data_IF_040046622484
#
_entry.id   IF_040046622484
#
_cell.length_a   1.000
_cell.length_b   1.000
_cell.length_c   1.000
_cell.angle_alpha   90.00
_cell.angle_beta   90.00
_cell.angle_gamma   90.00
#
_symmetry.space_group_name_H-M   'P 1'
#
loop_
_entity.id
_entity.type
_entity.pdbx_description
1 polymer ?
#
# COMPACT_ATOMS: atom_id res chain seq x y z
N UNK A 1 -11.30 -2.83 22.51
CA UNK A 1 -9.87 -2.35 21.95
C UNK A 1 -9.56 -2.13 20.66
N UNK A 2 -9.11 -2.33 20.20
CA UNK A 2 -8.60 -0.74 18.93
C UNK A 2 -8.57 -2.41 17.90
N UNK A 3 -9.07 -2.67 16.83
CA UNK A 3 -8.91 -3.43 15.85
C UNK A 3 -8.15 -3.24 14.24
N UNK A 4 -6.79 -3.72 14.12
CA UNK A 4 -6.32 -3.39 12.29
C UNK A 4 -5.90 -4.66 12.17
N UNK A 5 -6.29 -4.70 10.65
CA UNK A 5 -5.64 -5.79 9.90
C UNK A 5 -5.04 -5.37 8.52
N UNK A 6 -4.74 -6.42 7.98
CA UNK A 6 -3.82 -6.25 6.32
C UNK A 6 -4.45 -7.65 5.52
N UNK A 7 -5.08 -6.68 4.52
CA UNK A 7 -5.80 -7.39 3.40
C UNK A 7 -4.56 -7.71 2.50
N UNK A 8 -4.62 -8.66 1.58
CA UNK A 8 -3.60 -9.29 0.50
C UNK A 8 -4.16 -10.50 0.31
N UNK A 9 -3.00 -11.27 -1.00
CA UNK A 9 -3.10 -12.76 -1.31
C UNK A 9 -2.23 -12.98 -2.23
N UNK A 10 -1.52 -13.78 -1.76
CA UNK A 10 -1.43 -14.24 -0.83
C UNK A 10 -0.27 -13.70 0.20
N UNK A 11 -1.02 -14.07 1.83
CA UNK A 11 -0.19 -13.51 2.77
C UNK A 11 0.65 -14.19 3.72
N UNK A 12 1.31 -15.58 2.98
CA UNK A 12 1.50 -16.50 4.08
C UNK A 12 3.51 -16.08 4.68
N UNK A 13 3.83 -14.91 4.28
CA UNK A 13 4.66 -14.83 5.16
C UNK A 13 5.36 -12.99 5.46
N UNK A 14 4.19 -12.66 5.75
CA UNK A 14 3.96 -11.31 6.02
C UNK A 14 4.49 -10.66 7.65
N UNK A 15 5.28 -9.83 7.70
CA UNK A 15 5.53 -9.35 9.06
C UNK A 15 5.20 -8.90 9.35
N UNK A 16 4.25 -8.08 9.04
CA UNK A 16 3.09 -7.04 9.22
C UNK A 16 2.44 -7.21 10.90
N UNK A 17 2.37 -8.07 11.26
CA UNK A 17 1.72 -8.57 12.49
C UNK A 17 2.87 -8.35 13.69
N UNK A 18 3.87 -8.32 13.68
CA UNK A 18 4.84 -8.38 14.69
C UNK A 18 5.43 -7.17 14.45
N UNK A 19 5.50 -6.50 13.87
CA UNK A 19 6.22 -4.89 13.71
C UNK A 19 4.63 -4.50 13.69
N UNK A 20 3.66 -4.36 13.54
CA UNK A 20 2.59 -3.53 14.33
C UNK A 20 2.33 -3.61 15.90
N UNK A 21 2.89 -5.05 16.39
CA UNK A 21 2.60 -5.42 18.07
C UNK A 21 3.71 -4.42 18.41
N UNK A 22 4.86 -4.42 17.52
CA UNK A 22 6.04 -3.28 18.81
C UNK A 22 5.62 -2.23 18.63
N UNK A 23 5.08 -1.90 17.56
CA UNK A 23 4.90 -0.08 17.66
C UNK A 23 3.29 0.18 18.66
N UNK A 24 2.94 -1.05 18.76
CA UNK A 24 1.83 -0.89 19.87
C UNK A 24 2.30 -1.00 21.11
N UNK A 25 3.18 -1.73 21.28
CA UNK A 25 3.80 -2.05 22.59
C UNK A 25 4.75 -0.34 22.68
N UNK A 26 5.51 -0.14 22.65
CA UNK A 26 6.29 1.24 22.21
C UNK A 26 5.46 2.61 22.34
N UNK A 27 3.92 2.44 21.72
CA UNK A 27 3.28 3.27 22.22
C UNK A 27 1.88 3.59 23.22
N UNK A 28 2.38 2.81 23.85
CA UNK A 28 1.54 2.22 25.27
C UNK A 28 0.04 1.57 24.40
N UNK A 29 -0.22 1.46 23.67
CA UNK A 29 -1.51 1.03 23.27
C UNK A 29 -1.78 -0.66 22.51
N UNK A 30 -3.40 -0.77 24.02
CA UNK A 30 -3.43 -2.48 23.54
C UNK A 30 -4.34 -2.59 22.31
N UNK A 31 -4.24 -2.94 21.15
CA UNK A 31 -4.03 -3.14 20.20
C UNK A 31 -3.98 -4.74 19.26
N UNK A 32 -5.04 -5.25 18.43
CA UNK A 32 -5.30 -6.14 17.69
C UNK A 32 -4.61 -6.14 16.19
N UNK A 33 -3.75 -6.65 15.77
CA UNK A 33 -3.74 -7.02 14.21
C UNK A 33 -3.53 -8.06 13.51
N UNK A 34 -4.39 -8.17 12.67
CA UNK A 34 -4.44 -9.69 12.31
C UNK A 34 -4.09 -9.71 10.53
N UNK A 35 -3.91 -10.72 9.88
CA UNK A 35 -3.90 -11.06 8.93
C UNK A 35 -5.25 -11.35 7.78
N UNK A 36 -5.71 -11.06 6.94
CA UNK A 36 -6.91 -11.46 6.08
C UNK A 36 -6.70 -11.77 5.12
N UNK A 37 -6.26 -12.75 4.87
CA UNK A 37 -5.95 -13.94 3.23
C UNK A 37 -7.17 -13.16 2.63
N UNK A 38 -7.16 -12.72 1.42
CA UNK A 38 -8.69 -12.87 0.78
C UNK A 38 -8.27 -12.51 -0.89
N UNK A 39 -8.87 -13.72 -1.79
CA UNK A 39 -8.14 -13.94 -3.02
C UNK A 39 -9.12 -12.76 -3.81
N UNK A 40 -8.84 -12.53 -4.84
CA UNK A 40 -9.59 -11.03 -5.76
C UNK A 40 -11.02 -11.14 -5.72
N UNK A 41 -11.71 -12.37 -6.36
CA UNK A 41 -13.08 -12.85 -6.29
C UNK A 41 -13.63 -12.91 -5.17
N UNK A 42 -13.19 -12.78 -3.95
CA UNK A 42 -13.97 -12.88 -2.80
C UNK A 42 -13.89 -11.30 -1.83
N UNK A 43 -13.03 -10.41 -2.70
CA UNK A 43 -13.13 -9.35 -2.08
C UNK A 43 -13.91 -8.42 -2.04
N UNK A 44 -15.12 -8.46 -3.02
CA UNK A 44 -16.26 -7.87 -2.55
C UNK A 44 -17.45 -7.56 -2.00
N UNK A 45 -17.00 -9.46 -1.63
CA UNK A 45 -17.92 -9.39 -0.62
C UNK A 45 -17.73 -9.58 0.96
N UNK A 46 -16.18 -9.78 1.26
CA UNK A 46 -15.80 -10.23 2.30
C UNK A 46 -14.82 -8.46 3.09
N UNK A 47 -14.76 -7.24 1.90
CA UNK A 47 -14.24 -6.63 2.85
C UNK A 47 -15.28 -5.29 3.43
N UNK A 48 -16.61 -5.05 2.90
CA UNK A 48 -17.19 -4.43 3.38
C UNK A 48 -17.64 -4.51 4.75
N UNK A 49 -17.52 -6.20 5.47
CA UNK A 49 -17.31 -6.68 6.30
C UNK A 49 -16.52 -6.62 7.93
N UNK A 50 -15.55 -6.48 6.99
CA UNK A 50 -14.01 -5.90 7.40
C UNK A 50 -13.78 -4.91 8.20
N UNK A 51 -14.56 -3.83 6.74
CA UNK A 51 -14.13 -2.46 7.21
C UNK A 51 -15.29 -1.93 8.21
N UNK A 52 -16.39 -2.78 8.33
CA UNK A 52 -17.07 -2.15 9.78
C UNK A 52 -16.69 -3.11 10.98
N UNK A 53 -15.80 -3.74 11.30
CA UNK A 53 -14.90 -4.78 12.26
C UNK A 53 -13.56 -3.62 12.41
N UNK A 54 -13.49 -3.14 11.89
CA UNK A 54 -11.56 -2.75 12.40
C UNK A 54 -11.57 -1.11 11.99
N UNK A 55 -10.37 -0.52 13.07
CA UNK A 55 -10.45 1.06 12.98
C UNK A 55 -9.74 1.40 12.23
N UNK A 56 -8.56 0.54 11.09
CA UNK A 56 -8.10 0.86 10.03
C UNK A 56 -7.08 -0.66 9.25
N UNK A 57 -7.21 -0.42 8.58
CA UNK A 57 -6.90 -1.47 7.40
C UNK A 57 -5.46 -1.07 6.60
N UNK A 58 -4.61 -2.03 6.30
CA UNK A 58 -3.82 -1.92 5.48
C UNK A 58 -3.74 -2.59 4.35
N UNK A 59 -3.40 -2.52 2.88
CA UNK A 59 -3.42 -2.91 1.94
C UNK A 59 -2.86 -3.39 1.28
N UNK A 60 -2.10 -4.25 0.69
CA UNK A 60 -1.51 -5.09 -0.14
C UNK A 60 -1.75 -5.78 -1.30
N UNK A 61 -0.83 -6.34 -2.33
CA UNK A 61 -1.29 -6.95 -3.43
C UNK A 61 -2.43 -7.90 -3.34
N UNK A 62 -3.32 -8.48 -4.17
CA UNK A 62 -3.34 -7.48 -5.41
C UNK A 62 -4.15 -6.43 -4.95
N UNK A 63 -4.63 -6.24 -3.86
CA UNK A 63 -5.85 -5.14 -3.87
C UNK A 63 -5.93 -3.57 -3.81
N UNK A 64 -4.97 -3.20 -4.16
CA UNK A 64 -4.07 -1.73 -4.12
C UNK A 64 -5.01 -0.91 -4.50
N UNK A 65 -5.16 -1.67 -5.89
CA UNK A 65 -6.56 -0.41 -6.71
C UNK A 65 -7.81 -1.23 -6.18
N UNK A 66 -8.27 -2.01 -6.20
CA UNK A 66 -9.38 -2.51 -6.22
C UNK A 66 -9.97 -1.58 -5.15
N UNK A 67 -9.34 -1.50 -3.70
CA UNK A 67 -9.94 -1.11 -2.53
C UNK A 67 -10.30 0.24 -2.76
N UNK A 68 -10.24 1.01 -3.64
CA UNK A 68 -10.16 2.32 -4.24
C UNK A 68 -11.65 2.54 -3.97
N UNK A 69 -12.53 1.85 -4.59
CA UNK A 69 -14.04 1.51 -4.76
C UNK A 69 -14.76 1.25 -3.28
N UNK A 70 -14.09 1.16 -2.28
CA UNK A 70 -15.03 0.73 -1.16
C UNK A 70 -14.51 2.00 -0.10
N UNK A 71 -13.79 2.98 -0.55
CA UNK A 71 -13.78 4.20 0.14
C UNK A 71 -14.66 5.58 -0.26
N UNK A 72 -14.41 6.47 0.80
CA UNK A 72 -15.29 7.42 0.70
C UNK A 72 -14.80 8.58 -0.39
N UNK A 73 -13.28 8.93 0.31
CA UNK A 73 -12.28 10.22 0.14
C UNK A 73 -10.75 8.74 -0.32
N UNK A 74 -10.03 9.63 -1.00
CA UNK A 74 -8.88 9.40 -1.40
C UNK A 74 -7.95 10.89 -0.87
N UNK A 75 -6.72 10.13 -0.24
CA UNK A 75 -5.82 11.33 0.15
C UNK A 75 -4.93 11.34 -1.25
N UNK A 76 -4.48 12.84 -1.18
CA UNK A 76 -3.70 12.88 -2.38
C UNK A 76 -2.54 12.03 -2.41
N UNK A 77 -1.98 11.47 -1.83
CA UNK A 77 -1.05 10.18 -1.80
C UNK A 77 -1.86 9.19 -2.47
N UNK A 78 -3.03 8.83 -2.08
CA UNK A 78 -3.56 7.78 -2.98
C UNK A 78 -4.19 8.19 -3.71
N UNK A 79 -4.64 9.32 -4.45
CA UNK A 79 -4.67 9.94 -5.57
C UNK A 79 -3.79 10.22 -6.54
N UNK A 80 -2.05 10.67 -6.34
CA UNK A 80 -0.98 10.05 -7.19
C UNK A 80 -0.57 9.35 -7.81
N UNK A 81 -1.07 8.16 -7.03
CA UNK A 81 -0.69 7.05 -7.64
C UNK A 81 -1.34 5.98 -8.03
N UNK A 82 -3.09 6.21 -8.26
CA UNK A 82 -3.74 5.34 -8.17
C UNK A 82 -3.97 4.14 -7.33
N UNK A 83 -3.60 3.97 -6.04
CA UNK A 83 -3.63 2.85 -5.30
C UNK A 83 -3.34 3.28 -3.83
N UNK A 84 -4.15 2.67 -3.17
CA UNK A 84 -4.33 2.58 -1.36
C UNK A 84 -3.38 1.67 -0.53
N UNK A 85 -2.61 1.55 0.02
CA UNK A 85 -2.38 0.69 1.07
C UNK A 85 -2.47 1.02 2.65
N UNK A 86 -3.67 1.84 2.63
CA UNK A 86 -4.01 2.38 4.26
C UNK A 86 -5.60 2.97 3.96
N UNK A 87 -6.66 2.31 4.86
CA UNK A 87 -7.34 2.91 4.92
C UNK A 87 -7.79 2.91 6.34
N UNK A 88 -8.46 4.11 6.84
CA UNK A 88 -8.74 4.83 7.83
C UNK A 88 -9.71 5.74 8.13
N UNK A 89 -10.47 4.67 8.89
CA UNK A 89 -12.29 5.54 9.46
C UNK A 89 -12.19 6.35 10.49
N UNK A 90 -12.53 7.47 10.63
CA UNK A 90 -12.84 8.40 11.43
C UNK A 90 -13.96 9.51 10.89
N UNK A 91 -14.80 9.66 12.01
CA UNK A 91 -16.23 10.61 12.13
C UNK A 91 -17.25 9.22 11.13
N UNK A 92 -17.42 8.42 10.70
CA UNK A 92 -17.45 7.64 10.07
C UNK A 92 -17.05 7.76 8.33
N UNK A 93 -16.51 7.62 7.71
CA UNK A 93 -15.85 8.63 6.54
C UNK A 93 -14.43 7.95 6.50
N UNK A 94 -14.45 6.73 5.62
CA UNK A 94 -13.68 5.47 5.41
C UNK A 94 -12.35 6.99 4.24
N UNK A 95 -11.35 6.62 4.63
CA UNK A 95 -10.53 7.94 3.62
C UNK A 95 -9.38 6.38 3.33
N UNK A 96 -8.77 6.48 1.73
CA UNK A 96 -7.66 6.13 1.73
C UNK A 96 -6.41 6.89 1.47
N UNK A 97 -5.07 6.24 1.88
CA UNK A 97 -3.92 6.86 1.65
C UNK A 97 -3.24 5.67 0.70
N UNK A 98 -2.19 6.35 0.50
CA UNK A 98 -0.91 5.63 -0.05
C UNK A 98 0.61 5.87 0.82
N UNK A 99 0.96 5.30 1.80
CA UNK A 99 2.05 5.37 2.53
C UNK A 99 3.37 4.97 1.98
N UNK A 100 3.67 4.37 0.83
CA UNK A 100 4.45 3.62 0.25
C UNK A 100 5.71 4.71 -0.06
N UNK A 101 5.09 5.59 -1.03
CA UNK A 101 5.83 7.01 -1.26
C UNK A 101 6.79 7.46 -0.36
N UNK A 102 6.24 7.84 0.62
CA UNK A 102 6.78 8.75 2.12
C UNK A 102 7.61 7.78 2.94
N UNK A 103 7.41 6.39 3.02
CA UNK A 103 8.01 5.35 3.17
C UNK A 103 9.28 5.27 2.06
N UNK A 104 9.15 5.25 0.74
CA UNK A 104 10.56 5.59 0.04
C UNK A 104 11.65 6.36 -0.10
N UNK A 105 10.88 7.61 0.26
CA UNK A 105 11.18 8.95 -0.05
C UNK A 105 12.42 9.14 1.22
N UNK A 106 11.89 8.35 2.31
CA UNK A 106 13.00 8.81 3.88
C UNK A 106 13.63 7.69 4.09
N UNK A 107 13.81 6.98 2.97
CA UNK A 107 14.62 5.97 3.29
C UNK A 107 16.00 5.18 1.67
N UNK A 108 15.67 6.85 0.91
CA UNK A 108 16.85 6.94 0.17
C UNK A 108 17.47 8.40 0.64
N UNK A 109 19.09 8.38 0.49
CA UNK A 109 19.29 9.71 0.82
C UNK A 109 18.72 11.24 -0.16
N UNK A 110 18.65 12.36 0.22
CA UNK A 110 17.41 13.28 0.13
C UNK A 110 18.39 13.83 -2.20
N UNK A 111 19.66 13.46 -2.38
CA UNK A 111 19.95 13.85 -3.14
C UNK A 111 19.86 12.16 -4.28
N UNK A 112 19.64 11.42 -4.16
CA UNK A 112 19.71 10.03 -4.30
C UNK A 112 18.93 9.90 -5.74
N UNK A 113 17.29 10.63 -5.50
CA UNK A 113 16.76 10.97 -6.72
C UNK A 113 16.56 12.06 -8.23
N UNK A 114 18.13 12.69 -8.06
CA UNK A 114 18.67 13.46 -9.13
C UNK A 114 19.76 12.83 -9.68
N UNK A 115 19.49 13.35 -10.67
CA UNK A 115 20.46 12.61 -12.20
C UNK A 115 20.15 11.38 -12.65
N UNK A 116 21.09 10.21 -13.09
CA UNK A 116 20.90 9.35 -13.85
C UNK A 116 20.53 8.06 -12.41
N UNK A 117 19.19 8.05 -12.65
CA UNK A 117 18.20 6.67 -12.50
C UNK A 117 17.71 5.24 -13.27
N UNK A 118 18.57 4.16 -12.44
CA UNK A 118 18.13 2.86 -13.23
C UNK A 118 17.03 2.16 -12.31
N UNK A 119 15.76 1.89 -12.81
CA UNK A 119 14.82 1.35 -12.63
C UNK A 119 14.74 -0.35 -13.22
N UNK A 120 14.87 -1.05 -12.17
CA UNK A 120 14.76 -2.48 -12.58
C UNK A 120 13.26 -2.85 -12.16
N UNK A 121 12.22 -3.18 -13.49
CA UNK A 121 11.12 -3.67 -13.01
C UNK A 121 9.78 -2.56 -12.89
N UNK A 122 8.61 -2.55 -13.27
CA UNK A 122 7.55 -1.32 -13.67
C UNK A 122 6.19 -2.17 -12.87
N UNK A 123 6.41 -2.90 -11.74
CA UNK A 123 4.99 -3.19 -11.14
C UNK A 123 4.62 -1.96 -10.00
N UNK A 124 3.64 -2.01 -9.16
CA UNK A 124 3.10 -0.92 -8.52
C UNK A 124 3.91 0.30 -8.13
N UNK A 125 5.00 -0.75 -7.41
CA UNK A 125 6.00 -0.31 -6.40
C UNK A 125 7.06 1.05 -7.54
N UNK A 126 7.66 0.17 -8.41
CA UNK A 126 8.12 0.43 -9.65
C UNK A 126 7.41 2.31 -10.43
N UNK A 127 6.15 1.77 -10.22
CA UNK A 127 5.60 2.67 -11.01
C UNK A 127 5.70 4.47 -10.09
N UNK A 128 5.12 4.22 -8.94
CA UNK A 128 5.36 4.99 -7.80
C UNK A 128 6.93 5.70 -7.88
N UNK A 129 7.84 4.43 -7.66
CA UNK A 129 9.74 5.09 -7.85
C UNK A 129 9.74 5.86 -8.59
N UNK A 130 8.96 6.00 -9.75
CA UNK A 130 9.54 6.04 -11.76
C UNK A 130 8.74 7.82 -11.60
N UNK A 131 7.62 7.96 -10.88
CA UNK A 131 6.75 8.84 -11.10
C UNK A 131 7.82 10.23 -9.94
N UNK A 132 7.84 9.37 -8.69
CA UNK A 132 8.98 10.64 -7.97
C UNK A 132 10.30 10.68 -8.09
N UNK A 133 11.25 9.81 -9.06
CA UNK A 133 12.29 10.01 -9.22
C UNK A 133 12.41 10.97 -10.73
N UNK A 134 11.30 10.93 -11.27
CA UNK A 134 10.86 12.42 -12.30
C UNK A 134 10.49 13.13 -11.90
N UNK A 135 9.92 13.56 -10.79
CA UNK A 135 9.59 14.66 -10.22
C UNK A 135 10.67 15.32 -9.47
N UNK A 136 11.36 14.89 -8.73
CA UNK A 136 13.22 15.14 -8.64
C UNK A 136 14.19 15.44 -9.63
N UNK A 137 14.14 15.54 -10.81
CA UNK A 137 14.29 15.64 -12.25
C UNK A 137 15.76 14.69 -12.63
N UNK A 138 15.49 13.33 -11.93
CA UNK A 138 16.03 12.00 -12.61
C UNK A 138 15.59 11.92 -14.44
N UNK A 139 16.87 11.42 -15.01
CA UNK A 139 17.21 10.89 -16.22
C UNK A 139 16.94 9.26 -15.83
N UNK A 140 16.18 9.18 -16.01
CA UNK A 140 15.44 7.63 -15.99
C UNK A 140 15.05 6.39 -16.94
N UNK A 141 16.28 5.42 -16.35
CA UNK A 141 16.18 4.07 -17.60
C UNK A 141 15.59 3.11 -17.22
N UNK A 142 14.47 2.69 -17.81
CA UNK A 142 13.17 1.68 -17.26
C UNK A 142 14.12 0.31 -17.74
N UNK A 143 14.35 -0.32 -17.03
CA UNK A 143 14.65 -2.23 -17.24
C UNK A 143 13.25 -3.02 -16.95
N UNK A 144 13.00 -3.89 -17.87
CA UNK A 144 11.22 -4.51 -17.75
C UNK A 144 11.94 -5.83 -17.88
N UNK A 145 11.81 -6.39 -16.75
CA UNK A 145 13.31 -7.66 -17.07
C UNK A 145 11.63 -8.86 -16.82
N UNK A 146 10.93 -8.65 -16.91
CA UNK A 146 9.12 -9.64 -17.16
C UNK A 146 8.37 -9.14 -18.34
N UNK A 147 8.95 -9.59 -19.75
CA UNK A 147 7.45 -9.17 -20.74
C UNK A 147 6.79 -10.20 -20.43
N UNK A 148 5.90 -10.04 -20.14
CA UNK A 148 4.66 -11.43 -20.57
C UNK A 148 4.60 -11.45 -21.94
N UNK A 149 4.47 -12.30 -22.04
CA UNK A 149 4.06 -12.69 -23.50
C UNK A 149 2.59 -12.89 -23.30
N UNK A 150 1.97 -11.94 -24.79
CA UNK A 150 0.83 -11.55 -24.65
C UNK A 150 -0.29 -12.58 -25.01
N UNK A 151 -0.52 -13.01 -24.04
CA UNK A 151 -2.08 -14.66 -23.67
C UNK A 151 -2.94 -14.11 -25.27
N UNK A 152 -2.22 -15.12 -26.43
CA UNK A 152 -3.29 -15.18 -27.33
C UNK A 152 -4.66 -15.87 -27.26
#
# INVERSE_FOLDING_TARGET
MKKYALIGHPLGHSMSPFIHKRLFEEAGRQAEYTLEDIPPESLKEKLPELLKSVTGLNVTIPHKVPVIDYVDKLDESALRYNSVNCICGKDGVLTGYNTDCDGFLRSVPENALGGKVLLLGCGGVGRMMAIEAARHGADITLSLIHISEPTR
#
